data_IF_825151479414
#
_entry.id   IF_825151479414
#
_cell.length_a   1.000
_cell.length_b   1.000
_cell.length_c   1.000
_cell.angle_alpha   90.00
_cell.angle_beta   90.00
_cell.angle_gamma   90.00
#
_symmetry.space_group_name_H-M   'P 1'
#
loop_
_entity.id
_entity.type
_entity.pdbx_description
1 polymer ?
#
# COMPACT_ATOMS: atom_id res chain seq x y z
N UNK A 1 4.47 33.09 -10.56
CA UNK A 1 3.25 32.88 -9.28
C UNK A 1 2.75 32.00 -10.12
N UNK A 2 2.01 30.99 -8.87
CA UNK A 2 0.95 29.97 -9.39
C UNK A 2 -0.41 31.05 -9.31
N UNK A 3 -1.32 30.71 -10.37
CA UNK A 3 -2.33 31.12 -10.75
C UNK A 3 -3.57 31.16 -9.27
N UNK A 4 -3.00 30.56 -8.16
CA UNK A 4 -4.00 29.78 -7.12
C UNK A 4 -3.60 29.58 -6.11
N UNK A 5 -3.83 29.61 -4.79
CA UNK A 5 -3.10 29.75 -3.20
C UNK A 5 -4.36 28.47 -2.86
N UNK A 6 -5.21 27.57 -3.15
CA UNK A 6 -6.19 26.53 -2.88
C UNK A 6 -6.34 25.99 -3.60
N UNK A 7 -6.36 24.75 -3.22
CA UNK A 7 -6.81 23.49 -3.90
C UNK A 7 -8.40 23.60 -5.21
N UNK A 8 -9.02 24.45 -4.22
CA UNK A 8 -10.32 24.90 -4.61
C UNK A 8 -10.23 25.23 -5.89
N UNK A 9 -9.17 26.69 -6.33
CA UNK A 9 -8.68 27.25 -7.07
C UNK A 9 -8.07 26.28 -8.37
N UNK A 10 -7.38 25.62 -7.91
CA UNK A 10 -6.42 24.40 -8.53
C UNK A 10 -7.68 23.75 -9.52
N UNK A 11 -8.79 23.12 -8.72
CA UNK A 11 -9.72 22.68 -9.61
C UNK A 11 -10.50 22.99 -10.72
N UNK A 12 -11.47 24.43 -9.94
CA UNK A 12 -12.04 25.08 -10.58
C UNK A 12 -11.35 25.93 -12.17
N UNK A 13 -10.27 26.04 -12.23
CA UNK A 13 -9.04 26.18 -13.39
C UNK A 13 -9.03 24.80 -14.10
N UNK A 14 -8.95 23.73 -13.40
CA UNK A 14 -8.88 22.34 -14.23
C UNK A 14 -10.26 22.09 -14.98
N UNK A 15 -11.29 22.39 -14.26
CA UNK A 15 -12.70 22.25 -14.68
C UNK A 15 -12.90 23.49 -15.90
N UNK A 16 -12.65 24.20 -15.66
CA UNK A 16 -12.20 25.14 -17.06
C UNK A 16 -12.06 25.04 -18.34
N UNK A 17 -10.67 24.13 -18.07
CA UNK A 17 -9.65 24.03 -18.96
C UNK A 17 -10.14 23.05 -19.85
N UNK A 18 -10.91 21.82 -19.26
CA UNK A 18 -11.57 20.71 -19.27
C UNK A 18 -12.71 20.48 -19.54
N UNK A 19 -13.61 21.80 -19.74
CA UNK A 19 -15.00 21.62 -19.70
C UNK A 19 -15.80 21.17 -21.22
N UNK A 20 -15.15 20.95 -22.55
CA UNK A 20 -15.32 20.35 -23.62
C UNK A 20 -14.32 19.10 -24.14
N UNK A 21 -14.84 18.52 -24.66
CA UNK A 21 -14.05 17.21 -25.14
C UNK A 21 -13.25 16.18 -24.27
N UNK A 22 -12.32 15.05 -24.93
CA UNK A 22 -12.25 14.07 -24.55
C UNK A 22 -10.80 14.49 -23.49
N UNK A 23 -10.99 14.40 -21.98
CA UNK A 23 -9.76 14.45 -21.20
C UNK A 23 -9.94 13.40 -20.14
N UNK A 24 -8.52 13.24 -19.82
CA UNK A 24 -7.90 12.06 -18.52
C UNK A 24 -7.41 12.92 -17.58
N UNK A 25 -7.90 13.30 -16.37
CA UNK A 25 -7.45 13.77 -15.23
C UNK A 25 -6.74 12.53 -13.99
N UNK A 26 -5.46 12.73 -14.20
CA UNK A 26 -4.81 11.80 -13.40
C UNK A 26 -4.21 12.56 -11.99
N UNK A 27 -4.12 11.95 -10.89
CA UNK A 27 -4.00 12.57 -9.66
C UNK A 27 -3.36 11.26 -9.19
N UNK A 28 -1.84 11.61 -9.41
CA UNK A 28 -1.03 10.20 -8.62
C UNK A 28 -0.86 10.70 -7.10
N UNK A 29 -0.55 9.92 -6.28
CA UNK A 29 -0.22 10.13 -4.81
C UNK A 29 -0.84 11.08 -4.21
N UNK A 30 -2.02 10.74 -4.35
CA UNK A 30 -3.39 11.75 -3.77
C UNK A 30 -3.30 12.02 -2.70
N UNK A 31 -2.29 10.58 -1.33
CA UNK A 31 -2.19 11.15 -0.49
C UNK A 31 -1.62 12.02 0.43
N UNK A 32 -0.49 12.63 -0.76
CA UNK A 32 0.92 13.58 -0.26
C UNK A 32 0.19 14.81 -0.62
N UNK A 33 -0.38 15.28 -2.12
CA UNK A 33 -1.39 16.24 -1.77
C UNK A 33 -2.30 16.36 -0.40
N UNK A 34 -3.03 15.79 -0.01
CA UNK A 34 -3.80 15.66 1.05
C UNK A 34 -2.93 16.33 2.41
N UNK A 35 -2.13 15.84 2.58
CA UNK A 35 -0.71 16.02 3.32
C UNK A 35 -0.98 17.53 3.95
N UNK A 36 -1.18 18.60 2.75
CA UNK A 36 -1.07 19.99 2.70
C UNK A 36 -1.96 20.89 2.22
N UNK A 37 -3.62 20.14 2.55
CA UNK A 37 -5.07 20.18 3.03
C UNK A 37 -5.52 19.34 3.55
N UNK A 38 -6.52 19.61 4.36
CA UNK A 38 -7.52 19.02 5.14
C UNK A 38 -8.68 18.74 4.14
N UNK A 39 -8.53 19.79 3.18
CA UNK A 39 -10.34 20.13 2.77
C UNK A 39 -9.85 19.23 0.80
N UNK A 40 -8.56 18.90 0.63
CA UNK A 40 -8.01 18.38 -0.77
C UNK A 40 -9.50 17.45 -1.25
N UNK A 41 -10.07 17.02 0.03
CA UNK A 41 -10.92 15.94 -0.84
C UNK A 41 -12.61 16.65 -0.73
N UNK A 42 -12.88 17.18 0.00
CA UNK A 42 -13.83 17.91 0.06
C UNK A 42 -14.15 19.20 -1.17
N UNK A 43 -12.65 19.59 -1.32
CA UNK A 43 -12.61 20.73 -2.60
C UNK A 43 -12.71 20.09 -3.91
N UNK A 44 -12.21 18.81 -4.20
CA UNK A 44 -12.47 17.88 -5.42
C UNK A 44 -13.88 17.29 -5.50
N UNK A 45 -14.62 17.20 -4.43
CA UNK A 45 -16.00 16.41 -4.89
C UNK A 45 -16.98 18.44 -4.84
N UNK A 46 -16.55 19.12 -4.39
CA UNK A 46 -17.10 20.02 -4.80
C UNK A 46 -17.04 20.86 -6.05
N UNK A 47 -15.80 20.63 -6.89
CA UNK A 47 -15.80 20.86 -8.10
C UNK A 47 -16.13 20.00 -8.73
N UNK A 48 -16.24 18.25 -8.73
CA UNK A 48 -16.74 17.10 -9.62
C UNK A 48 -18.24 17.55 -9.81
N UNK A 49 -18.62 17.31 -8.30
CA UNK A 49 -20.01 18.14 -8.90
C UNK A 49 -20.82 19.28 -9.38
N UNK A 50 -20.40 20.13 -8.94
CA UNK A 50 -20.61 21.52 -9.85
C UNK A 50 -19.94 21.34 -11.37
N UNK A 51 -18.65 21.24 -11.80
CA UNK A 51 -18.27 21.43 -12.87
C UNK A 51 -17.71 20.31 -13.74
N UNK A 52 -16.72 19.49 -13.33
CA UNK A 52 -16.15 18.25 -13.90
C UNK A 52 -16.97 17.08 -14.41
N UNK A 53 -18.50 16.94 -13.83
CA UNK A 53 -19.01 15.88 -14.18
C UNK A 53 -20.43 15.71 -15.12
N UNK A 54 -19.86 17.78 -15.45
CA UNK A 54 -20.65 18.12 -16.63
C UNK A 54 -20.43 17.66 -17.96
N UNK A 55 -18.68 17.74 -18.21
CA UNK A 55 -18.14 17.07 -19.04
C UNK A 55 -18.11 15.15 -19.51
N UNK A 56 -19.39 14.91 -19.84
CA UNK A 56 -19.35 13.21 -20.07
C UNK A 56 -18.25 12.51 -20.46
N UNK A 57 -17.35 13.28 -21.46
CA UNK A 57 -16.05 12.96 -22.01
C UNK A 57 -15.00 12.96 -21.05
N UNK A 58 -14.76 13.46 -19.74
CA UNK A 58 -14.15 13.82 -19.09
C UNK A 58 -13.87 12.11 -18.02
N UNK A 59 -12.51 12.03 -18.30
CA UNK A 59 -12.40 10.70 -16.85
C UNK A 59 -11.47 11.60 -15.21
N UNK A 60 -11.77 11.07 -14.26
CA UNK A 60 -10.80 11.60 -13.40
C UNK A 60 -10.26 10.14 -12.20
N UNK A 61 -9.44 9.89 -12.59
CA UNK A 61 -8.63 8.96 -12.09
C UNK A 61 -7.74 9.83 -10.44
N UNK A 62 -7.78 8.98 -9.49
CA UNK A 62 -7.37 8.84 -8.31
C UNK A 62 -6.33 7.93 -7.95
N UNK A 63 -5.32 8.24 -7.99
CA UNK A 63 -4.54 6.92 -7.57
C UNK A 63 -3.28 7.61 -6.13
N UNK A 64 -3.42 6.66 -5.35
CA UNK A 64 -2.07 6.21 -4.33
C UNK A 64 -1.70 5.11 -4.11
N UNK A 65 -0.44 5.25 -3.37
CA UNK A 65 0.36 3.86 -2.67
C UNK A 65 -0.09 3.97 -1.30
N UNK A 66 -0.75 4.66 -0.46
CA UNK A 66 -1.36 4.46 0.72
C UNK A 66 -3.04 3.54 1.00
N UNK A 67 -2.86 3.14 0.59
CA UNK A 67 -3.93 1.76 0.33
C UNK A 67 -5.12 2.11 1.97
N UNK A 68 -4.64 2.51 3.04
CA UNK A 68 -5.77 3.12 4.46
C UNK A 68 -5.85 4.29 4.03
N UNK A 69 -5.12 5.92 3.59
CA UNK A 69 -5.89 6.77 3.14
C UNK A 69 -6.65 7.00 2.19
N UNK A 70 -6.43 5.44 0.82
CA UNK A 70 -7.16 5.95 -0.12
C UNK A 70 -8.73 5.12 0.53
N UNK A 71 -8.90 4.03 1.17
CA UNK A 71 -9.97 3.25 1.36
C UNK A 71 -10.64 4.29 2.45
N UNK A 72 -9.84 4.68 3.21
CA UNK A 72 -11.26 6.05 4.24
C UNK A 72 -11.44 7.03 3.65
N UNK A 73 -10.40 7.72 2.86
CA UNK A 73 -11.00 9.39 2.37
C UNK A 73 -11.12 9.38 1.15
N UNK A 74 -11.36 8.68 0.19
CA UNK A 74 -11.58 8.10 -1.28
C UNK A 74 -12.91 7.24 -1.21
N UNK A 75 -12.35 6.21 -0.82
CA UNK A 75 -13.31 4.71 -1.31
C UNK A 75 -14.35 4.72 -0.51
N UNK A 76 -14.52 4.94 0.96
CA UNK A 76 -15.24 4.59 1.85
C UNK A 76 -15.73 5.90 2.52
N UNK A 77 -15.10 7.41 2.16
CA UNK A 77 -15.54 8.73 2.05
C UNK A 77 -17.00 8.91 1.80
N UNK A 78 -17.85 9.25 3.06
CA UNK A 78 -19.11 9.68 2.88
C UNK A 78 -18.90 10.93 1.62
N UNK A 79 -17.62 11.65 1.85
CA UNK A 79 -17.84 12.79 0.92
C UNK A 79 -17.66 12.63 -0.39
N UNK A 80 -17.14 11.52 -0.83
CA UNK A 80 -16.81 10.90 -2.35
C UNK A 80 -17.74 10.05 -2.43
N UNK A 81 -19.09 9.76 -1.79
CA UNK A 81 -20.07 8.60 -1.59
C UNK A 81 -20.58 8.75 -3.02
N UNK A 82 -21.09 7.08 -3.77
CA UNK A 82 -21.40 7.41 -5.24
C UNK A 82 -20.66 7.69 -6.15
N UNK A 83 -19.64 8.48 -5.91
CA UNK A 83 -18.97 9.16 -7.41
C UNK A 83 -17.91 8.18 -7.94
N UNK A 84 -17.39 7.45 -7.23
CA UNK A 84 -16.45 6.46 -8.14
C UNK A 84 -17.20 5.26 -8.54
N UNK A 85 -17.35 4.89 -9.93
CA UNK A 85 -17.74 4.26 -10.94
C UNK A 85 -16.84 2.83 -11.18
N UNK A 86 -15.15 2.71 -10.62
CA UNK A 86 -14.54 1.76 -10.78
C UNK A 86 -13.57 2.08 -9.76
N UNK A 87 -13.10 0.85 -8.77
CA UNK A 87 -12.42 0.35 -8.06
C UNK A 87 -11.06 -0.29 -8.74
N UNK A 88 -10.05 0.42 -8.95
CA UNK A 88 -8.73 -0.72 -9.45
C UNK A 88 -7.77 -1.12 -8.66
N UNK A 89 -7.84 -2.22 -7.88
CA UNK A 89 -6.62 -2.55 -6.67
C UNK A 89 -5.44 -3.36 -7.38
N UNK A 90 -4.38 -2.72 -7.60
CA UNK A 90 -3.27 -3.29 -8.09
C UNK A 90 -2.59 -4.19 -7.61
N UNK A 91 -2.83 -5.26 -7.43
CA UNK A 91 -1.80 -6.64 -6.68
C UNK A 91 -0.32 -6.78 -7.24
N UNK A 92 0.45 -7.39 -6.27
CA UNK A 92 1.57 -8.19 -6.59
C UNK A 92 1.28 -9.15 -7.85
N UNK A 93 2.45 -9.26 -8.10
CA UNK A 93 2.31 -10.38 -9.83
C UNK A 93 1.98 -11.55 -8.71
N UNK A 94 1.18 -12.61 -9.57
CA UNK A 94 1.14 -14.02 -9.64
C UNK A 94 2.33 -14.80 -9.88
N UNK A 95 2.78 -15.47 -9.52
CA UNK A 95 3.93 -16.88 -9.36
C UNK A 95 3.78 -16.95 -11.15
N UNK A 96 2.56 -17.21 -12.05
CA UNK A 96 3.09 -16.93 -13.50
C UNK A 96 3.31 -16.01 -13.85
N UNK A 97 2.94 -14.59 -13.39
CA UNK A 97 3.12 -13.51 -13.89
C UNK A 97 4.94 -12.74 -13.68
N UNK A 98 5.04 -13.38 -12.85
CA UNK A 98 6.69 -13.40 -12.29
C UNK A 98 7.60 -14.22 -13.12
N UNK A 99 7.41 -15.70 -13.33
CA UNK A 99 7.73 -16.49 -14.63
C UNK A 99 7.83 -15.32 -15.97
N UNK A 100 6.60 -14.90 -16.22
CA UNK A 100 6.58 -14.28 -17.34
C UNK A 100 7.59 -13.08 -17.40
N UNK A 101 7.30 -12.45 -16.40
CA UNK A 101 8.27 -10.76 -16.05
C UNK A 101 9.30 -10.86 -15.82
N UNK A 102 10.10 -12.45 -15.05
CA UNK A 102 11.86 -12.51 -15.32
C UNK A 102 12.15 -13.82 -16.25
N UNK A 103 11.54 -13.81 -16.79
CA UNK A 103 12.17 -15.00 -18.17
C UNK A 103 12.39 -16.62 -17.51
N UNK A 104 11.51 -17.31 -18.81
CA UNK A 104 11.78 -18.45 -18.95
C UNK A 104 12.71 -19.24 -18.76
N UNK A 105 14.13 -18.33 -18.82
CA UNK A 105 15.40 -18.91 -18.53
C UNK A 105 15.49 -19.67 -17.09
N UNK A 106 15.18 -18.94 -16.25
CA UNK A 106 15.22 -19.44 -14.88
C UNK A 106 13.97 -20.89 -14.59
N UNK A 107 14.75 -21.65 -13.44
CA UNK A 107 14.38 -23.02 -12.99
C UNK A 107 12.68 -22.72 -12.64
N UNK A 108 12.10 -23.45 -12.25
CA UNK A 108 10.64 -23.34 -11.43
C UNK A 108 11.05 -23.05 -9.96
N UNK A 109 11.70 -24.30 -9.39
CA UNK A 109 12.38 -23.41 -8.16
C UNK A 109 13.25 -22.17 -7.75
N UNK A 110 13.82 -22.07 -8.42
CA UNK A 110 14.72 -20.29 -8.09
C UNK A 110 13.43 -19.61 -8.28
N UNK A 111 12.63 -19.56 -9.22
CA UNK A 111 11.37 -18.54 -9.06
C UNK A 111 10.94 -18.73 -7.83
N UNK A 112 10.63 -19.75 -7.07
CA UNK A 112 9.41 -20.12 -6.00
C UNK A 112 10.22 -19.68 -5.23
N UNK A 113 11.62 -19.82 -4.75
CA UNK A 113 12.16 -19.13 -3.85
C UNK A 113 12.18 -17.87 -3.76
N UNK A 114 12.32 -16.94 -5.07
CA UNK A 114 12.47 -15.99 -5.43
C UNK A 114 10.99 -15.23 -4.68
N UNK A 115 9.86 -15.59 -5.15
CA UNK A 115 8.42 -15.56 -5.03
C UNK A 115 8.46 -15.67 -3.59
N UNK A 116 8.31 -16.19 -2.80
CA UNK A 116 8.58 -16.69 -1.48
C UNK A 116 9.16 -15.82 -0.63
N UNK A 117 10.42 -15.18 -0.98
CA UNK A 117 11.40 -14.52 -0.52
C UNK A 117 11.09 -12.79 -0.40
N UNK A 118 10.70 -12.53 -1.78
CA UNK A 118 10.65 -11.09 -2.43
C UNK A 118 8.49 -10.76 -2.91
N UNK A 119 7.91 -11.61 -2.84
CA UNK A 119 6.42 -12.01 -3.27
C UNK A 119 6.92 -11.29 -5.21
N UNK A 120 5.86 -10.76 -4.86
CA UNK A 120 5.78 -10.39 -6.44
C UNK A 120 5.52 -8.59 -7.09
N UNK A 121 6.28 -7.92 -5.97
CA UNK A 121 6.19 -6.76 -6.59
C UNK A 121 6.99 -6.19 -7.92
N UNK A 122 6.71 -5.83 -8.76
CA UNK A 122 7.36 -5.52 -9.91
C UNK A 122 8.62 -4.71 -9.93
N UNK A 123 8.66 -3.87 -9.09
CA UNK A 123 10.40 -3.34 -8.58
C UNK A 123 11.20 -3.96 -7.49
N UNK A 124 10.68 -4.61 -6.87
CA UNK A 124 11.71 -6.07 -6.27
C UNK A 124 12.41 -6.38 -7.57
N UNK A 125 11.30 -7.38 -8.15
CA UNK A 125 11.68 -8.57 -9.65
C UNK A 125 12.70 -7.39 -10.33
N UNK A 126 12.68 -6.21 -10.46
CA UNK A 126 13.43 -5.30 -11.39
C UNK A 126 14.61 -5.86 -10.88
N UNK A 127 14.72 -5.61 -9.31
CA UNK A 127 16.23 -5.51 -9.02
C UNK A 127 17.47 -6.42 -9.09
N UNK A 128 15.84 -7.86 -9.62
CA UNK A 128 17.03 -9.07 -9.39
C UNK A 128 17.53 -9.66 -10.91
N UNK A 129 16.14 -9.01 -11.47
CA UNK A 129 16.27 -9.62 -13.07
C UNK A 129 17.18 -9.30 -13.82
N UNK A 130 18.34 -8.44 -13.75
CA UNK A 130 19.46 -8.32 -14.67
C UNK A 130 20.86 -9.51 -13.79
N UNK A 131 21.20 -10.11 -14.77
CA UNK A 131 22.46 -11.55 -14.49
C UNK A 131 21.88 -12.33 -14.53
N UNK A 132 22.91 -13.50 -14.41
CA UNK A 132 23.01 -15.03 -14.76
C UNK A 132 21.97 -16.11 -13.33
N UNK A 133 22.22 -15.43 -12.42
CA UNK A 133 21.70 -15.85 -11.25
C UNK A 133 20.60 -14.93 -10.49
N UNK A 134 19.41 -15.19 -10.23
CA UNK A 134 18.30 -14.67 -9.06
C UNK A 134 18.83 -14.33 -7.78
N UNK A 135 19.08 -15.65 -7.15
CA UNK A 135 19.97 -15.40 -6.42
C UNK A 135 20.85 -14.84 -5.76
N UNK A 136 22.23 -14.81 -6.82
CA UNK A 136 23.17 -13.95 -6.83
C UNK A 136 22.77 -12.58 -6.30
N UNK A 137 21.77 -12.44 -7.24
CA UNK A 137 21.48 -10.62 -7.11
C UNK A 137 20.67 -10.39 -5.87
N UNK A 138 19.70 -11.48 -5.18
CA UNK A 138 19.21 -11.11 -4.53
C UNK A 138 20.00 -11.20 -3.17
N UNK A 139 21.24 -11.77 -3.19
CA UNK A 139 21.84 -11.89 -2.40
C UNK A 139 22.64 -10.47 -2.15
N UNK A 140 22.77 -9.92 -3.75
CA UNK A 140 23.87 -8.14 -3.37
C UNK A 140 22.88 -7.39 -3.45
N UNK A 141 21.75 -7.57 -3.84
CA UNK A 141 20.63 -6.41 -2.91
C UNK A 141 20.28 -6.42 -1.72
N UNK A 142 20.52 -7.38 -1.12
CA UNK A 142 19.85 -8.35 0.50
C UNK A 142 20.92 -7.54 1.35
N UNK A 143 22.73 -8.18 1.07
CA UNK A 143 23.73 -8.25 1.73
C UNK A 143 24.72 -7.50 1.68
N UNK A 144 24.84 -6.64 0.80
CA UNK A 144 25.74 -5.82 0.48
C UNK A 144 25.31 -4.31 0.59
N UNK A 145 26.27 -3.70 1.55
CA UNK A 145 26.17 -2.58 2.00
C UNK A 145 25.33 -1.48 0.71
N UNK A 146 24.44 -0.64 1.09
CA UNK A 146 23.57 0.24 0.15
C UNK A 146 22.96 -0.77 -0.84
N UNK A 147 22.92 -1.93 -0.31
CA UNK A 147 21.98 -2.80 -1.42
C UNK A 147 19.93 -2.29 -1.30
N UNK A 148 19.62 -2.45 -1.86
CA UNK A 148 18.23 -2.04 -2.58
C UNK A 148 17.63 -2.51 -1.46
N UNK A 149 17.32 -3.33 -0.90
CA UNK A 149 16.34 -4.32 0.39
C UNK A 149 16.98 -3.86 2.01
N UNK A 150 18.04 -3.74 2.00
CA UNK A 150 18.57 -3.33 2.88
C UNK A 150 17.80 -1.84 3.71
N UNK A 151 17.24 -1.25 2.38
CA UNK A 151 16.52 0.70 2.98
C UNK A 151 15.31 0.30 2.38
N UNK A 152 15.01 -0.68 1.78
CA UNK A 152 13.37 -0.59 1.18
C UNK A 152 12.28 -0.51 2.56
N UNK A 153 12.78 -1.07 3.56
CA UNK A 153 11.75 -1.13 4.89
C UNK A 153 11.52 0.28 5.11
N UNK A 154 12.17 0.95 5.35
CA UNK A 154 12.30 2.40 5.87
C UNK A 154 11.52 3.13 4.83
N UNK A 155 11.37 2.66 3.57
CA UNK A 155 10.98 3.34 2.29
C UNK A 155 8.97 2.82 2.53
N UNK A 156 8.90 1.36 2.91
CA UNK A 156 7.33 1.20 3.02
C UNK A 156 7.00 1.50 3.94
N UNK A 157 7.39 1.83 5.00
CA UNK A 157 6.86 2.24 6.75
C UNK A 157 7.06 3.92 6.39
N UNK A 158 7.66 4.41 5.35
CA UNK A 158 8.13 5.95 5.06
C UNK A 158 6.68 6.44 4.81
N UNK A 159 6.05 5.24 3.33
CA UNK A 159 5.32 6.14 2.22
C UNK A 159 3.55 5.77 2.77
N UNK A 160 3.85 4.78 3.57
CA UNK A 160 1.95 4.48 3.76
C UNK A 160 1.46 4.85 5.29
N UNK A 161 2.20 5.10 6.06
CA UNK A 161 1.76 5.12 7.59
C UNK A 161 2.41 6.42 8.11
N UNK A 162 1.62 7.19 9.03
CA UNK A 162 1.96 7.95 10.17
C UNK A 162 2.39 8.01 10.99
N UNK A 163 2.88 6.66 11.83
CA UNK A 163 3.43 6.69 13.09
C UNK A 163 3.88 5.06 12.45
N UNK A 164 5.43 5.72 11.97
CA UNK A 164 6.20 4.58 11.83
C UNK A 164 6.95 3.37 12.57
N UNK A 165 7.26 4.19 13.75
CA UNK A 165 8.18 2.94 14.82
C UNK A 165 6.97 2.45 15.68
N UNK A 166 5.86 2.92 15.88
CA UNK A 166 4.79 1.67 16.14
C UNK A 166 4.56 0.23 15.49
N UNK A 167 3.94 0.79 13.50
CA UNK A 167 4.07 0.08 12.61
C UNK A 167 5.24 -1.21 12.55
N UNK A 168 6.38 -0.87 12.78
CA UNK A 168 7.68 -1.17 12.23
C UNK A 168 7.53 -2.61 13.77
N UNK A 169 7.45 -1.73 14.94
CA UNK A 169 7.61 -2.39 16.02
C UNK A 169 6.17 -3.78 15.83
N UNK A 170 5.03 -3.47 15.20
CA UNK A 170 4.36 -4.64 15.14
C UNK A 170 4.57 -5.70 14.53
N UNK A 171 5.00 -5.23 13.26
CA UNK A 171 6.20 -6.05 12.28
C UNK A 171 7.01 -7.09 12.72
N UNK A 172 8.04 -6.67 13.43
CA UNK A 172 8.80 -7.06 14.10
C UNK A 172 8.60 -7.91 15.06
N UNK A 173 7.47 -7.78 16.50
CA UNK A 173 6.88 -8.78 16.98
C UNK A 173 6.12 -9.52 16.31
N UNK A 174 5.78 -9.66 15.34
CA UNK A 174 4.83 -10.40 14.75
C UNK A 174 5.84 -11.29 13.77
N UNK A 175 6.93 -11.21 12.69
CA UNK A 175 7.64 -12.05 12.35
C UNK A 175 8.37 -12.93 13.03
N UNK A 176 8.83 -12.71 14.53
CA UNK A 176 9.96 -14.06 15.63
C UNK A 176 8.53 -14.80 15.57
N UNK A 177 7.62 -15.21 15.29
CA UNK A 177 6.20 -16.02 15.48
C UNK A 177 5.74 -16.31 14.33
N UNK A 178 5.17 -17.45 14.07
CA UNK A 178 4.00 -17.93 13.24
C UNK A 178 2.95 -17.03 13.08
N UNK A 179 2.40 -17.01 14.39
CA UNK A 179 0.94 -16.18 14.31
C UNK A 179 1.19 -15.53 15.70
N UNK A 180 0.56 -14.56 16.15
CA UNK A 180 -0.05 -14.01 17.62
C UNK A 180 -1.06 -13.56 17.44
N UNK A 181 -1.92 -14.05 18.88
CA UNK A 181 -3.01 -12.85 18.93
C UNK A 181 -2.89 -11.63 19.44
N UNK A 182 -4.37 -11.20 19.67
CA UNK A 182 -3.89 -9.77 19.79
C UNK A 182 -3.45 -9.55 21.18
N UNK A 183 -3.69 -10.14 21.85
CA UNK A 183 -3.31 -9.88 23.38
C UNK A 183 -2.27 -10.07 23.49
N UNK A 184 -1.03 -11.52 23.15
CA UNK A 184 -0.02 -11.47 22.62
C UNK A 184 1.21 -10.62 22.15
N UNK A 185 0.32 -9.76 21.32
CA UNK A 185 1.17 -8.80 20.42
C UNK A 185 1.31 -7.68 21.83
N UNK A 186 0.11 -7.36 22.38
CA UNK A 186 0.15 -5.93 23.30
C UNK A 186 1.32 -6.47 24.29
N UNK A 187 1.33 -7.77 24.99
CA UNK A 187 2.38 -8.51 25.61
C UNK A 187 3.73 -7.97 25.77
N UNK A 188 3.83 -8.61 24.47
CA UNK A 188 5.20 -8.20 23.82
C UNK A 188 5.66 -6.78 23.53
N UNK A 189 4.72 -5.93 23.35
CA UNK A 189 5.06 -4.49 22.98
C UNK A 189 4.90 -3.56 24.44
N UNK A 190 4.64 -4.25 25.28
CA UNK A 190 4.75 -3.52 26.62
C UNK A 190 3.34 -2.49 26.77
N UNK A 191 2.52 -2.45 26.26
CA UNK A 191 1.37 -1.60 25.88
C UNK A 191 0.13 -1.98 26.79
N UNK A 192 -0.47 -0.76 27.14
CA UNK A 192 -1.82 -1.33 27.21
C UNK A 192 -2.54 -1.28 26.22
N UNK A 193 -3.93 -2.21 26.54
CA UNK A 193 -5.23 -2.29 25.56
C UNK A 193 -5.71 -0.61 25.44
N UNK A 194 -6.01 -0.28 23.82
CA UNK A 194 -6.42 0.69 23.74
C UNK A 194 -6.54 0.71 22.17
N UNK A 195 -7.61 1.68 21.97
CA UNK A 195 -8.23 1.95 20.54
C UNK A 195 -6.65 2.14 19.06
N UNK A 196 -5.96 2.57 19.73
CA UNK A 196 -4.70 3.35 18.73
C UNK A 196 -4.28 1.81 18.45
N UNK A 197 -3.67 1.04 19.17
CA UNK A 197 -3.02 -0.51 18.67
C UNK A 197 -3.94 -0.98 17.81
N UNK A 198 -5.39 -0.71 17.66
CA UNK A 198 -6.46 -2.02 17.03
C UNK A 198 -6.62 -1.04 15.43
N UNK A 199 -6.22 -0.09 15.84
CA UNK A 199 -6.44 0.75 14.42
C UNK A 199 -4.78 0.66 13.82
N UNK A 200 -3.39 0.69 14.30
CA UNK A 200 -2.95 0.36 13.30
C UNK A 200 -2.37 -1.08 13.11
N UNK A 201 -3.20 -2.00 13.82
CA UNK A 201 -3.19 -3.42 13.24
C UNK A 201 -4.26 -2.91 12.27
N UNK A 202 -5.25 -2.39 12.26
CA UNK A 202 -6.52 -2.49 10.92
C UNK A 202 -5.61 -2.19 9.98
N UNK A 203 -4.62 -1.04 9.99
CA UNK A 203 -4.12 -0.28 8.68
C UNK A 203 -3.35 -1.56 8.56
N UNK A 204 -2.03 -2.21 9.19
CA UNK A 204 -1.50 -2.87 8.57
C UNK A 204 -2.27 -4.39 7.80
N UNK A 205 -3.41 -5.08 8.29
CA UNK A 205 -4.38 -5.43 7.76
C UNK A 205 -4.70 -4.85 6.61
N UNK A 206 -4.96 -3.49 5.98
CA UNK A 206 -5.55 -2.73 5.34
C UNK A 206 -4.25 -2.71 4.59
N UNK A 207 -2.95 -2.92 4.34
CA UNK A 207 -2.19 -2.24 3.72
C UNK A 207 -1.46 -4.07 3.37
N UNK A 208 -1.61 -5.20 3.58
CA UNK A 208 -1.32 -6.49 3.44
C UNK A 208 0.12 -6.71 3.84
N UNK A 209 0.37 -5.66 4.63
CA UNK A 209 1.71 -6.56 5.48
C UNK A 209 1.15 -7.73 6.57
N UNK A 210 0.39 -7.51 7.34
CA UNK A 210 -0.04 -8.77 8.25
C UNK A 210 -1.59 -9.29 7.75
N UNK A 211 -1.99 -10.83 8.04
CA UNK A 211 -2.93 -11.05 7.76
C UNK A 211 -3.94 -10.91 8.69
N UNK A 212 -5.04 -11.73 9.15
CA UNK A 212 -5.87 -11.54 10.25
C UNK A 212 -7.12 -13.14 9.87
N UNK A 213 -6.65 -13.79 10.29
CA UNK A 213 -6.73 -15.54 10.66
C UNK A 213 -7.96 -15.40 11.32
N UNK A 214 -9.39 -15.52 11.55
CA UNK A 214 -10.09 -15.81 12.61
C UNK A 214 -10.13 -17.86 12.58
N UNK A 215 -10.22 -18.31 13.79
CA UNK A 215 -10.31 -19.77 13.52
C UNK A 215 -11.83 -20.01 13.13
N UNK A 216 -11.80 -21.42 12.47
CA UNK A 216 -12.63 -22.01 11.43
C UNK A 216 -13.77 -22.38 13.07
N UNK A 217 -14.71 -21.52 12.29
CA UNK A 217 -16.32 -21.54 13.11
C UNK A 217 -15.98 -19.96 14.25
N UNK A 218 -15.55 -19.06 14.02
CA UNK A 218 -15.68 -17.71 14.83
C UNK A 218 -15.96 -16.67 13.96
N UNK A 219 -16.64 -15.74 14.40
CA UNK A 219 -16.80 -15.07 13.73
C UNK A 219 -15.49 -14.05 13.54
N UNK A 220 -15.31 -13.24 12.49
CA UNK A 220 -14.28 -12.29 12.24
C UNK A 220 -14.55 -11.26 12.74
N UNK A 221 -13.29 -10.59 14.20
CA UNK A 221 -12.97 -10.19 14.85
C UNK A 221 -13.25 -10.63 16.65
N UNK A 222 -13.26 -12.17 16.40
CA UNK A 222 -13.29 -12.70 17.86
C UNK A 222 -11.82 -12.66 18.37
N UNK A 223 -11.59 -12.76 20.05
CA UNK A 223 -10.81 -12.82 20.65
C UNK A 223 -9.18 -13.61 20.24
N UNK A 224 -9.46 -14.97 19.68
CA UNK A 224 -8.76 -15.67 19.03
C UNK A 224 -8.28 -15.23 17.61
N UNK A 225 -9.03 -14.10 16.92
CA UNK A 225 -8.18 -13.88 16.05
C UNK A 225 -6.25 -13.63 15.86
N UNK A 226 -6.12 -14.81 15.03
CA UNK A 226 -4.55 -14.44 14.98
C UNK A 226 -3.76 -13.59 13.90
N UNK A 227 -2.74 -13.30 14.10
CA UNK A 227 -2.26 -12.55 13.12
C UNK A 227 -1.13 -13.08 12.74
N UNK A 228 -0.75 -12.80 11.58
CA UNK A 228 0.80 -12.91 11.18
C UNK A 228 0.88 -11.80 9.81
N UNK A 229 2.83 -11.70 10.05
CA UNK A 229 3.28 -11.07 8.30
C UNK A 229 2.96 -11.50 7.17
N UNK A 230 1.91 -11.12 6.56
CA UNK A 230 1.37 -11.73 4.95
C UNK A 230 2.44 -11.14 3.87
N UNK A 231 3.14 -10.10 4.18
CA UNK A 231 4.57 -9.75 3.35
C UNK A 231 5.46 -10.52 2.92
N UNK A 232 5.77 -10.79 1.77
CA UNK A 232 6.67 -12.11 1.77
C UNK A 232 8.54 -11.15 1.77
N UNK A 233 8.89 -9.98 1.53
CA UNK A 233 9.85 -9.31 1.68
C UNK A 233 9.85 -9.29 3.24
N UNK A 234 9.33 -8.04 3.84
CA UNK A 234 8.78 -8.14 5.09
C UNK A 234 9.37 -9.48 6.19
N UNK A 235 8.46 -10.72 5.83
CA UNK A 235 8.99 -11.91 6.01
C UNK A 235 10.47 -12.52 6.31
N UNK A 236 11.23 -11.72 4.72
CA UNK A 236 12.57 -11.98 4.34
C UNK A 236 13.41 -11.28 5.05
N UNK A 237 12.82 -9.80 5.64
CA UNK A 237 13.83 -9.01 5.76
C UNK A 237 14.02 -8.98 7.07
N UNK A 238 13.14 -9.40 8.27
CA UNK A 238 13.12 -9.52 9.48
C UNK A 238 14.11 -10.72 9.96
N UNK A 239 13.74 -11.76 8.99
CA UNK A 239 14.17 -13.23 9.66
C UNK A 239 15.56 -13.25 9.16
N UNK A 240 16.10 -12.41 8.32
CA UNK A 240 17.47 -13.23 7.45
C UNK A 240 18.22 -11.47 7.03
N UNK A 241 17.78 -9.83 6.96
CA UNK A 241 18.80 -8.76 7.41
C UNK A 241 18.54 -8.30 8.87
#
# INVERSE_FOLDING_TARGET
ELPFTTWKQCFELLAKKTAKGAWTIYFEELQWMACYSSDLVADLKYVWDNFLKKNPQLRLILCGSATSFMLTHVVRSQVLYNRSQTIIELKEFSLAEVYEFLGKKHSLPELMDIYLSLGGIPEYLKQIQKGASLYIKMCQQSFVKNGFFQSEIDRIFVSNLSDREHYRKIVEVLSQKKFLTREQILSKLDVQSGGKISELIQDLTICRFISANAPIGKVENSKLQRYQVSDSYLRFYYKFI
#
